data_IF_551299620947
#
_entry.id   IF_551299620947
#
_cell.length_a   1.000
_cell.length_b   1.000
_cell.length_c   1.000
_cell.angle_alpha   90.00
_cell.angle_beta   90.00
_cell.angle_gamma   90.00
#
_symmetry.space_group_name_H-M   'P 1'
#
loop_
_entity.id
_entity.type
_entity.pdbx_description
1 polymer ?
#
# COMPACT_ATOMS: atom_id res chain seq x y z
N UNK A 1 -17.03 11.91 -11.97
CA UNK A 1 -17.18 11.73 -10.53
C UNK A 1 -16.66 12.95 -10.03
N UNK A 2 -17.66 14.46 -10.07
CA UNK A 2 -17.22 15.25 -9.55
C UNK A 2 -18.82 15.91 -9.08
N UNK A 3 -19.66 15.79 -9.52
CA UNK A 3 -21.54 16.42 -8.91
C UNK A 3 -21.71 15.78 -7.62
N UNK A 4 -20.91 15.07 -6.74
CA UNK A 4 -21.82 15.31 -5.65
C UNK A 4 -21.22 15.69 -4.70
N UNK A 5 -20.37 16.08 -4.37
CA UNK A 5 -19.14 17.36 -2.97
C UNK A 5 -20.25 18.44 -3.08
N UNK A 6 -20.56 18.80 -4.39
CA UNK A 6 -21.64 20.53 -4.39
C UNK A 6 -22.56 20.30 -3.82
N UNK A 7 -23.41 19.16 -3.31
CA UNK A 7 -24.63 19.34 -2.88
C UNK A 7 -24.57 18.98 -0.96
N UNK A 8 -23.34 18.36 -0.63
CA UNK A 8 -23.16 18.08 0.72
C UNK A 8 -22.90 19.48 1.62
N UNK A 9 -21.80 20.38 0.85
CA UNK A 9 -21.67 21.80 1.58
C UNK A 9 -22.73 22.82 1.37
N UNK A 10 -23.67 22.52 0.85
CA UNK A 10 -25.00 23.50 0.94
C UNK A 10 -25.58 22.87 1.89
N UNK A 11 -26.15 21.55 1.94
CA UNK A 11 -27.07 21.26 3.31
C UNK A 11 -26.34 21.24 4.46
N UNK A 12 -25.21 21.25 4.71
CA UNK A 12 -24.11 21.57 5.99
C UNK A 12 -24.40 22.85 6.44
N UNK A 13 -24.35 23.76 5.31
CA UNK A 13 -24.40 25.45 5.93
C UNK A 13 -25.93 25.92 6.01
N UNK A 14 -27.16 25.38 5.08
CA UNK A 14 -28.45 25.44 5.38
C UNK A 14 -28.87 24.57 7.33
N UNK A 15 -27.96 23.95 7.59
CA UNK A 15 -28.55 23.03 8.56
C UNK A 15 -28.59 24.10 9.81
N UNK A 16 -26.79 24.31 9.88
CA UNK A 16 -26.28 25.24 10.72
C UNK A 16 -26.91 26.74 10.66
N UNK A 17 -27.51 27.65 9.72
CA UNK A 17 -28.17 28.98 10.07
C UNK A 17 -29.43 28.18 10.23
N UNK A 18 -29.92 27.24 10.82
CA UNK A 18 -31.06 26.63 10.96
C UNK A 18 -31.74 26.58 12.55
N UNK A 19 -30.13 26.16 13.07
CA UNK A 19 -30.79 25.20 14.44
C UNK A 19 -30.48 26.67 15.75
N UNK A 20 -30.08 27.78 15.22
CA UNK A 20 -30.31 29.04 16.34
C UNK A 20 -29.49 28.72 17.43
N UNK A 21 -28.22 27.84 17.69
CA UNK A 21 -27.18 27.86 18.80
C UNK A 21 -26.28 28.35 19.21
N UNK A 22 -27.19 29.81 19.61
CA UNK A 22 -26.23 30.59 20.53
C UNK A 22 -26.28 30.07 21.74
N UNK A 23 -25.07 30.28 22.39
CA UNK A 23 -25.26 29.98 24.36
C UNK A 23 -25.11 28.73 24.49
N UNK A 24 -24.31 28.10 24.72
CA UNK A 24 -23.41 27.06 25.32
C UNK A 24 -21.61 27.07 24.82
N UNK A 25 -21.04 27.84 26.40
CA UNK A 25 -20.17 27.77 26.88
C UNK A 25 -19.43 26.65 27.23
N UNK A 26 -18.87 25.81 26.53
CA UNK A 26 -18.24 24.27 27.67
C UNK A 26 -18.00 23.30 26.78
N UNK A 27 -18.68 23.18 25.49
CA UNK A 27 -18.82 21.76 24.43
C UNK A 27 -17.99 21.82 23.25
N UNK A 28 -17.20 22.96 23.25
CA UNK A 28 -16.94 22.63 21.75
C UNK A 28 -15.48 22.21 21.52
N UNK A 29 -14.64 21.91 22.79
CA UNK A 29 -13.25 21.19 22.66
C UNK A 29 -13.24 19.89 22.86
N UNK A 30 -13.70 19.20 21.01
CA UNK A 30 -13.05 17.74 21.62
C UNK A 30 -13.05 17.27 19.99
N UNK A 31 -13.87 17.50 19.01
CA UNK A 31 -14.01 17.11 17.73
C UNK A 31 -13.16 17.30 16.91
N UNK A 32 -12.58 18.36 16.71
CA UNK A 32 -11.70 18.93 15.95
C UNK A 32 -10.03 18.35 16.38
N UNK A 33 -9.60 18.26 17.86
CA UNK A 33 -8.89 17.71 17.96
C UNK A 33 -8.77 16.48 17.95
N UNK A 34 -9.81 15.43 18.37
CA UNK A 34 -9.33 14.05 18.14
C UNK A 34 -9.76 13.87 16.89
N UNK A 35 -10.06 14.41 15.84
CA UNK A 35 -9.79 14.41 14.49
C UNK A 35 -8.45 14.75 14.03
N UNK A 36 -7.92 15.84 14.52
CA UNK A 36 -6.76 16.09 13.79
C UNK A 36 -5.70 15.22 14.19
N UNK A 37 -5.77 14.91 15.88
CA UNK A 37 -5.09 13.53 16.50
C UNK A 37 -5.22 12.49 15.58
N UNK A 38 -6.01 11.87 15.34
CA UNK A 38 -6.71 10.10 14.50
C UNK A 38 -6.02 10.60 13.11
N UNK A 39 -5.99 11.53 12.38
CA UNK A 39 -5.76 11.92 11.17
C UNK A 39 -3.82 11.87 10.85
N UNK A 40 -3.82 12.58 12.48
CA UNK A 40 -2.24 12.70 12.64
C UNK A 40 -1.46 11.16 13.04
N UNK A 41 -2.15 10.00 13.51
CA UNK A 41 -1.60 9.01 13.92
C UNK A 41 -1.52 8.02 12.63
N UNK A 42 -2.55 8.05 11.66
CA UNK A 42 -2.73 7.30 10.55
C UNK A 42 -1.03 7.45 9.87
N UNK A 43 -0.49 9.19 9.41
CA UNK A 43 -0.03 9.49 8.69
C UNK A 43 1.52 8.62 8.85
N UNK A 44 1.84 8.23 10.46
CA UNK A 44 3.16 7.94 10.83
C UNK A 44 2.89 6.43 10.41
N UNK A 45 1.80 5.87 10.05
CA UNK A 45 1.55 4.34 9.05
C UNK A 45 1.67 4.15 7.97
N UNK A 46 1.70 5.61 6.89
CA UNK A 46 1.43 5.57 5.97
C UNK A 46 2.86 5.75 5.60
N UNK A 47 4.04 6.39 6.43
CA UNK A 47 5.31 6.18 5.84
C UNK A 47 6.10 5.05 5.96
N UNK A 48 5.82 4.16 7.05
CA UNK A 48 6.81 2.91 6.47
C UNK A 48 6.75 2.30 5.52
N UNK A 49 4.97 1.62 5.34
CA UNK A 49 3.80 1.62 4.19
C UNK A 49 5.13 1.51 2.91
N UNK A 50 4.85 3.25 2.47
CA UNK A 50 5.34 3.70 1.49
C UNK A 50 6.53 3.24 1.14
N UNK A 51 7.60 2.95 2.49
CA UNK A 51 9.12 2.60 2.43
C UNK A 51 8.87 1.20 2.04
N UNK A 52 8.11 0.14 2.27
CA UNK A 52 8.34 -1.24 2.62
C UNK A 52 7.98 -1.77 0.74
N UNK A 53 6.83 -1.04 0.50
CA UNK A 53 6.31 -1.30 -0.70
C UNK A 53 7.05 -0.56 -2.01
N UNK A 54 8.29 0.06 -2.06
CA UNK A 54 9.09 0.96 -2.58
C UNK A 54 10.15 0.39 -2.53
N UNK A 55 10.74 -0.62 -1.26
CA UNK A 55 11.90 -1.10 -1.39
C UNK A 55 11.37 -2.82 -2.12
N UNK A 56 10.56 -3.19 -1.46
CA UNK A 56 9.49 -4.74 -2.57
C UNK A 56 10.04 -4.43 -4.12
N UNK A 57 9.34 -2.93 -4.84
CA UNK A 57 9.33 -2.98 -5.96
C UNK A 57 10.57 -2.97 -6.48
N UNK A 58 12.08 -2.26 -5.69
CA UNK A 58 13.23 -1.86 -6.10
C UNK A 58 13.74 -3.53 -6.29
N UNK A 59 13.36 -4.03 -5.00
CA UNK A 59 13.95 -5.43 -5.00
C UNK A 59 13.39 -6.12 -6.49
N UNK A 60 12.17 -6.61 -6.70
CA UNK A 60 11.81 -6.69 -7.43
C UNK A 60 12.35 -6.64 -9.35
N UNK A 61 12.76 -5.71 -9.07
CA UNK A 61 13.83 -4.80 -10.37
C UNK A 61 15.25 -5.30 -10.27
N UNK A 62 15.60 -5.84 -9.04
CA UNK A 62 17.50 -6.30 -8.94
C UNK A 62 16.62 -8.14 -8.92
N UNK A 63 15.89 -8.45 -8.98
CA UNK A 63 15.54 -10.69 -9.06
C UNK A 63 16.01 -10.62 -10.90
N UNK A 64 15.59 -9.89 -12.12
CA UNK A 64 15.69 -9.98 -13.79
C UNK A 64 17.50 -9.76 -13.58
N UNK A 65 17.82 -9.20 -12.99
CA UNK A 65 19.35 -8.86 -12.95
C UNK A 65 20.69 -10.15 -12.54
N UNK A 66 19.73 -10.25 -11.11
CA UNK A 66 20.45 -11.87 -10.55
C UNK A 66 20.00 -12.99 -11.41
N UNK A 67 18.89 -13.03 -11.50
CA UNK A 67 18.55 -14.29 -13.16
C UNK A 67 19.59 -13.73 -13.92
N UNK A 68 19.75 -13.11 -14.67
CA UNK A 68 20.55 -12.53 -15.78
C UNK A 68 22.04 -12.98 -15.74
N UNK A 69 22.13 -12.29 -14.30
CA UNK A 69 23.70 -12.83 -14.14
C UNK A 69 24.27 -14.42 -14.26
N UNK A 70 23.04 -15.24 -13.59
CA UNK A 70 23.17 -16.45 -13.15
C UNK A 70 23.14 -17.16 -14.75
N UNK A 71 22.30 -16.74 -15.70
CA UNK A 71 22.27 -16.77 -17.44
C UNK A 71 23.05 -16.70 -17.84
N UNK A 72 24.59 -15.52 -17.05
CA UNK A 72 25.20 -15.39 -17.90
C UNK A 72 26.68 -16.39 -17.62
N UNK A 73 26.07 -17.36 -16.62
CA UNK A 73 27.78 -18.12 -16.00
C UNK A 73 28.34 -17.62 -14.66
N UNK A 74 27.35 -16.67 -13.83
CA UNK A 74 27.52 -16.12 -12.43
C UNK A 74 26.72 -16.99 -11.89
N UNK A 75 27.14 -18.10 -11.19
CA UNK A 75 26.21 -19.29 -10.51
C UNK A 75 25.96 -18.68 -9.55
N UNK A 76 26.66 -18.16 -8.52
CA UNK A 76 26.11 -17.69 -7.28
C UNK A 76 25.37 -16.24 -7.05
N UNK A 77 24.72 -16.05 -8.21
CA UNK A 77 23.64 -14.85 -8.62
C UNK A 77 22.49 -15.68 -8.32
N UNK A 78 22.29 -17.14 -8.13
CA UNK A 78 21.28 -18.11 -8.26
C UNK A 78 20.66 -17.69 -6.83
N UNK A 79 21.96 -18.19 -5.78
CA UNK A 79 21.49 -18.11 -4.11
C UNK A 79 21.43 -16.47 -4.26
N UNK A 80 21.67 -15.18 -4.78
CA UNK A 80 21.39 -14.16 -4.42
C UNK A 80 20.32 -13.76 -5.09
N UNK A 81 19.69 -14.71 -6.01
CA UNK A 81 18.52 -14.24 -6.69
C UNK A 81 16.98 -15.03 -5.54
N UNK A 82 17.46 -15.86 -5.25
CA UNK A 82 16.59 -16.67 -4.28
C UNK A 82 16.68 -16.11 -2.39
N UNK A 83 17.54 -15.92 -2.12
CA UNK A 83 17.55 -14.63 -1.26
C UNK A 83 16.96 -13.40 -0.92
N UNK A 84 16.87 -12.76 -1.98
CA UNK A 84 15.99 -11.43 -2.48
C UNK A 84 14.46 -12.09 -2.48
N UNK A 85 14.07 -13.46 -3.25
CA UNK A 85 12.97 -13.40 -3.09
C UNK A 85 12.60 -13.54 -2.03
N UNK A 86 13.39 -14.49 -1.05
CA UNK A 86 12.76 -14.56 0.87
C UNK A 86 12.66 -13.38 1.17
N UNK A 87 13.67 -12.04 1.01
CA UNK A 87 13.65 -10.85 1.59
C UNK A 87 11.90 -10.07 0.97
N UNK A 88 11.84 -10.10 -0.02
CA UNK A 88 10.89 -9.56 -0.79
C UNK A 88 9.44 -10.05 0.15
N UNK A 89 9.62 -11.52 0.40
CA UNK A 89 8.51 -11.92 0.95
C UNK A 89 8.54 -11.89 2.59
N UNK A 90 9.50 -11.22 3.06
CA UNK A 90 9.28 -11.17 4.56
C UNK A 90 8.53 -9.96 4.44
N UNK A 91 9.25 -9.28 3.68
CA UNK A 91 9.00 -7.51 3.79
C UNK A 91 7.24 -7.46 3.45
N UNK A 92 6.85 -8.35 2.59
CA UNK A 92 4.99 -8.27 2.05
C UNK A 92 4.81 -8.51 3.64
N UNK A 93 4.73 -9.43 4.41
CA UNK A 93 4.34 -9.98 5.38
C UNK A 93 4.11 -9.05 6.81
N UNK A 94 6.15 -8.67 6.63
CA UNK A 94 5.65 -6.98 7.61
C UNK A 94 4.65 -6.06 7.24
N UNK A 95 4.71 -5.72 5.60
CA UNK A 95 4.00 -4.70 5.60
C UNK A 95 2.06 -5.32 5.98
N UNK A 96 1.79 -6.47 6.04
CA UNK A 96 0.39 -6.60 6.38
C UNK A 96 -0.16 -6.11 7.76
N UNK A 97 0.69 -6.43 8.67
CA UNK A 97 0.02 -5.56 9.94
C UNK A 97 -0.60 -3.83 9.93
N UNK A 98 0.87 -3.60 9.14
CA UNK A 98 0.88 -1.70 8.88
C UNK A 98 -0.32 -1.67 7.94
N UNK A 99 -0.09 -2.48 7.01
CA UNK A 99 -2.22 -2.27 5.77
C UNK A 99 -2.90 -2.36 6.82
N UNK A 100 -3.17 -3.11 7.53
CA UNK A 100 -4.08 -3.71 8.45
C UNK A 100 -4.45 -2.17 9.63
N UNK A 101 -3.66 -1.84 10.13
CA UNK A 101 -3.80 -0.15 10.84
C UNK A 101 -4.30 0.32 9.56
N UNK A 102 -3.41 0.78 8.65
CA UNK A 102 -4.08 1.98 7.95
C UNK A 102 -5.47 1.83 7.01
N UNK A 103 -5.74 0.86 7.26
CA UNK A 103 -7.58 0.29 6.66
C UNK A 103 -8.36 0.25 8.04
N UNK A 104 -8.21 -0.22 8.97
CA UNK A 104 -9.23 -0.03 10.37
C UNK A 104 -9.23 1.33 10.85
N UNK A 105 -8.06 2.10 10.61
CA UNK A 105 -8.24 3.57 11.22
C UNK A 105 -8.59 4.60 10.53
N UNK A 106 -8.14 4.48 9.28
CA UNK A 106 -8.28 5.11 8.35
C UNK A 106 -9.40 4.91 7.53
N UNK A 107 -10.99 4.39 8.15
CA UNK A 107 -11.93 4.24 7.87
C UNK A 107 -12.26 4.33 6.39
N UNK A 108 -12.14 2.77 5.30
CA UNK A 108 -13.09 2.51 3.94
C UNK A 108 -12.03 2.05 3.24
N UNK A 109 -10.76 2.39 3.35
CA UNK A 109 -10.30 1.74 1.49
C UNK A 109 -9.36 0.57 2.37
N UNK A 110 -9.78 -0.76 1.82
CA UNK A 110 -8.91 -2.03 2.17
C UNK A 110 -8.14 -2.15 0.99
N UNK A 111 -8.02 -1.35 0.10
CA UNK A 111 -6.75 -1.22 -0.80
C UNK A 111 -5.41 -1.89 -0.07
N UNK A 112 -4.69 -0.85 0.35
CA UNK A 112 -3.71 -1.58 1.29
C UNK A 112 -3.13 -2.75 1.30
N UNK A 113 -4.34 -3.76 2.32
CA UNK A 113 -4.17 -4.68 2.64
C UNK A 113 -4.60 -6.02 1.20
N UNK A 114 -5.37 -5.58 -0.06
CA UNK A 114 -5.59 -6.59 -1.18
C UNK A 114 -4.35 -6.39 -2.03
N UNK A 115 -3.29 -5.21 -2.03
CA UNK A 115 -2.20 -4.98 -2.58
C UNK A 115 -0.65 -6.10 -1.72
N UNK A 116 -0.64 -5.79 -0.85
CA UNK A 116 0.24 -6.44 -0.35
C UNK A 116 -0.32 -7.93 -0.31
N UNK A 117 -1.57 -8.40 0.19
CA UNK A 117 -1.53 -9.75 0.10
C UNK A 117 -1.58 -10.46 -1.05
N UNK A 118 -2.04 -9.95 -2.47
CA UNK A 118 -2.41 -9.87 -3.38
C UNK A 118 -0.58 -9.94 -3.96
N UNK A 119 0.20 -9.19 -4.17
CA UNK A 119 1.85 -9.41 -3.86
C UNK A 119 2.26 -10.71 -3.22
N UNK A 120 1.82 -11.09 -2.18
CA UNK A 120 2.86 -12.05 -1.22
C UNK A 120 1.96 -13.56 -1.88
N UNK A 121 0.77 -13.49 -2.16
CA UNK A 121 0.35 -15.10 -3.36
C UNK A 121 1.17 -14.62 -4.85
N UNK A 122 1.02 -13.65 -5.71
CA UNK A 122 2.13 -13.55 -6.94
C UNK A 122 3.38 -13.94 -6.50
N UNK A 123 4.13 -13.82 -5.38
CA UNK A 123 5.17 -14.00 -5.14
C UNK A 123 5.48 -15.36 -4.72
N UNK A 124 4.63 -16.00 -4.16
CA UNK A 124 4.89 -17.54 -3.67
C UNK A 124 4.37 -18.20 -4.84
N UNK A 125 3.57 -17.94 -5.74
CA UNK A 125 3.28 -18.51 -6.79
C UNK A 125 4.53 -18.31 -7.53
N UNK A 126 5.76 -17.50 -7.55
CA UNK A 126 6.61 -16.87 -8.27
C UNK A 126 7.83 -18.14 -7.77
N UNK A 127 7.49 -18.14 -6.70
CA UNK A 127 8.38 -18.77 -6.14
C UNK A 127 8.53 -20.39 -6.29
N UNK A 128 7.36 -20.82 -6.58
CA UNK A 128 7.03 -22.16 -6.68
C UNK A 128 7.44 -22.66 -8.22
N UNK A 129 6.77 -21.44 -8.91
CA UNK A 129 7.11 -21.81 -10.73
C UNK A 129 8.88 -21.84 -10.72
N UNK A 130 9.66 -20.85 -9.72
CA UNK A 130 10.82 -20.91 -10.30
C UNK A 130 11.70 -22.14 -9.30
N UNK A 131 11.46 -22.42 -8.24
CA UNK A 131 11.85 -23.74 -7.66
C UNK A 131 11.21 -25.22 -8.52
N UNK A 132 10.26 -25.38 -9.47
CA UNK A 132 10.00 -26.17 -10.59
C UNK A 132 10.55 -25.61 -12.00
N UNK A 133 11.04 -25.04 -11.61
CA UNK A 133 11.79 -24.44 -13.49
C UNK A 133 11.15 -24.26 -14.04
N UNK A 134 9.47 -23.90 -14.27
CA UNK A 134 8.63 -23.67 -15.28
C UNK A 134 8.71 -22.22 -15.93
N UNK A 135 9.79 -22.15 -16.89
CA UNK A 135 10.52 -20.73 -16.94
C UNK A 135 9.41 -20.22 -17.99
N UNK A 136 8.71 -20.73 -18.85
CA UNK A 136 7.64 -19.99 -19.87
C UNK A 136 6.48 -19.40 -18.84
N UNK A 137 6.08 -19.52 -16.61
CA UNK A 137 5.10 -18.73 -16.36
C UNK A 137 6.12 -18.31 -15.71
N UNK A 138 7.08 -18.19 -15.39
CA UNK A 138 8.10 -17.65 -14.13
C UNK A 138 8.34 -16.26 -14.93
N UNK A 139 8.99 -16.09 -16.37
CA UNK A 139 9.14 -15.29 -16.64
C UNK A 139 7.83 -14.11 -17.01
N UNK A 140 7.14 -14.29 -17.46
CA UNK A 140 6.23 -13.47 -17.54
C UNK A 140 5.22 -12.78 -16.46
N UNK A 141 5.03 -14.21 -15.45
CA UNK A 141 4.60 -13.73 -13.75
C UNK A 141 5.59 -12.77 -13.56
N UNK A 142 6.77 -12.93 -13.16
CA UNK A 142 8.20 -12.00 -12.87
C UNK A 142 7.83 -10.58 -13.68
N UNK A 143 7.52 -10.53 -14.53
CA UNK A 143 7.43 -9.15 -15.25
C UNK A 143 6.09 -8.43 -14.55
N UNK A 144 4.91 -9.12 -14.54
CA UNK A 144 3.64 -8.83 -14.03
C UNK A 144 3.97 -8.57 -12.67
N UNK A 145 4.69 -9.34 -11.75
CA UNK A 145 5.19 -8.66 -10.49
C UNK A 145 5.54 -7.37 -10.35
N UNK A 146 6.59 -7.01 -11.12
CA UNK A 146 7.36 -5.97 -11.21
C UNK A 146 6.47 -4.82 -11.70
N UNK A 147 5.53 -4.87 -12.41
CA UNK A 147 4.63 -3.74 -12.55
C UNK A 147 3.65 -3.61 -11.94
N UNK A 148 2.92 -4.89 -11.19
CA UNK A 148 2.31 -4.22 -10.01
C UNK A 148 2.56 -3.97 -8.75
N UNK A 149 4.04 -4.23 -8.03
CA UNK A 149 4.93 -3.68 -7.44
C UNK A 149 5.33 -2.38 -7.51
N UNK A 150 5.57 -2.13 -8.96
CA UNK A 150 5.39 -0.51 -8.97
C UNK A 150 4.81 0.08 -9.28
N UNK A 151 3.46 -0.22 -9.16
CA UNK A 151 2.11 0.74 -9.48
C UNK A 151 1.35 0.84 -7.49
N UNK A 152 2.14 -0.34 -7.04
CA UNK A 152 1.55 -0.14 -5.78
C UNK A 152 2.01 0.87 -5.29
N UNK A 153 3.63 0.89 -5.38
CA UNK A 153 4.32 1.65 -4.88
C UNK A 153 4.75 3.50 -5.09
N UNK A 154 3.60 3.13 -6.46
CA UNK A 154 2.76 4.55 -7.41
C UNK A 154 2.00 5.54 -6.23
N UNK A 155 1.02 4.24 -6.53
CA UNK A 155 -0.24 4.21 -5.72
C UNK A 155 0.05 4.77 -4.24
N UNK A 156 0.70 4.24 -3.39
CA UNK A 156 1.14 4.89 -1.92
C UNK A 156 1.48 6.09 -2.30
N UNK A 157 2.52 6.70 -2.75
CA UNK A 157 2.84 7.87 -2.33
C UNK A 157 1.80 8.95 -3.51
N UNK A 158 1.18 8.54 -4.61
CA UNK A 158 0.33 9.53 -4.96
C UNK A 158 -1.32 9.74 -4.01
N UNK A 159 -1.74 8.35 -3.33
CA UNK A 159 -2.88 8.44 -2.53
C UNK A 159 -2.88 9.74 -1.14
N UNK A 160 -3.98 10.61 -1.37
CA UNK A 160 -4.09 11.89 -0.54
C UNK A 160 -4.41 11.69 0.31
N UNK A 161 -3.40 12.38 1.78
CA UNK A 161 -3.70 11.89 3.17
C UNK A 161 -5.80 12.09 2.57
N UNK A 162 -6.36 11.33 2.76
CA UNK A 162 -7.57 11.26 3.27
C UNK A 162 -8.48 11.53 1.84
N UNK A 163 -8.21 11.16 0.75
CA UNK A 163 -9.23 10.89 -0.60
C UNK A 163 -9.95 10.47 -0.74
N UNK A 164 -10.60 8.98 0.25
CA UNK A 164 -11.71 8.30 0.46
C UNK A 164 -12.51 9.15 1.39
N UNK A 165 -12.44 10.48 1.76
CA UNK A 165 -13.35 11.10 2.96
C UNK A 165 -14.50 11.82 2.13
#
# INVERSE_FOLDING_TARGET
MVGYFYTVEKEARACAMRTGLHGRPGWVMNVDEQTLRRRRDVRWFLWPYRVIVSLVAALCYLQPILAGQFLSGTYSSLLAHQNTAAVIDMLLILAIPIALIITVWGRRSWWPVVFVVGLLGLTSTQNSLGFGRILTLHIPLGVAIIMAATAVAVWAWRAPPGADA
#
